data_IF_429881473321
#
_entry.id   IF_429881473321
#
_cell.length_a   1.000
_cell.length_b   1.000
_cell.length_c   1.000
_cell.angle_alpha   90.00
_cell.angle_beta   90.00
_cell.angle_gamma   90.00
#
_symmetry.space_group_name_H-M   'P 1'
#
loop_
_entity.id
_entity.type
_entity.pdbx_description
1 polymer ?
#
# COMPACT_ATOMS: atom_id res chain seq x y z
N UNK A 1 -29.35 -19.61 -24.21
CA UNK A 1 -28.54 -20.30 -23.11
C UNK A 1 -27.37 -19.03 -23.17
N UNK A 2 -27.29 -17.83 -22.51
CA UNK A 2 -26.68 -16.52 -22.27
C UNK A 2 -25.09 -17.00 -21.66
N UNK A 3 -24.26 -16.12 -22.74
CA UNK A 3 -22.70 -16.40 -22.14
C UNK A 3 -22.75 -15.39 -21.14
N UNK A 4 -22.24 -16.37 -19.65
CA UNK A 4 -21.89 -15.80 -18.91
C UNK A 4 -20.58 -14.96 -18.96
N UNK A 5 -20.36 -13.83 -18.33
CA UNK A 5 -19.44 -13.25 -18.04
C UNK A 5 -17.84 -13.87 -17.91
N UNK A 6 -18.04 -14.37 -16.69
CA UNK A 6 -17.29 -16.00 -15.99
C UNK A 6 -17.07 -16.88 -16.81
N UNK A 7 -17.49 -17.17 -17.39
CA UNK A 7 -17.52 -18.65 -18.58
C UNK A 7 -16.46 -18.18 -19.97
N UNK A 8 -16.94 -16.59 -20.41
CA UNK A 8 -16.11 -16.39 -21.22
C UNK A 8 -14.37 -15.80 -20.60
N UNK A 9 -14.53 -15.53 -20.04
CA UNK A 9 -13.21 -14.83 -18.63
C UNK A 9 -12.29 -16.36 -18.76
N UNK A 10 -13.01 -17.41 -18.33
CA UNK A 10 -11.93 -18.62 -18.00
C UNK A 10 -11.70 -19.09 -19.41
N UNK A 11 -12.40 -19.38 -19.90
CA UNK A 11 -11.61 -19.82 -21.44
C UNK A 11 -10.98 -18.88 -21.89
N UNK A 12 -11.07 -17.58 -22.28
CA UNK A 12 -9.84 -17.19 -22.57
C UNK A 12 -8.63 -17.12 -21.84
N UNK A 13 -8.75 -17.24 -20.42
CA UNK A 13 -7.65 -17.75 -19.80
C UNK A 13 -6.74 -18.82 -19.96
N UNK A 14 -7.95 -20.09 -19.96
CA UNK A 14 -6.96 -20.96 -20.23
C UNK A 14 -6.47 -21.25 -21.89
N UNK A 15 -7.02 -20.23 -22.58
CA UNK A 15 -6.81 -20.27 -24.19
C UNK A 15 -5.44 -19.28 -24.55
N UNK A 16 -5.50 -18.63 -23.84
CA UNK A 16 -4.47 -17.22 -24.21
C UNK A 16 -3.94 -16.55 -23.03
N UNK A 17 -3.92 -16.99 -21.47
CA UNK A 17 -3.27 -16.38 -20.45
C UNK A 17 -4.24 -15.44 -20.16
N UNK A 18 -3.41 -14.47 -18.58
CA UNK A 18 -4.03 -13.55 -18.23
C UNK A 18 -4.42 -12.19 -18.77
N UNK A 19 -3.88 -11.85 -19.67
CA UNK A 19 -3.59 -10.57 -20.65
C UNK A 19 -3.52 -10.89 -22.10
N UNK A 20 -5.02 -10.75 -22.31
CA UNK A 20 -5.23 -11.21 -23.90
C UNK A 20 -5.17 -9.32 -24.61
N UNK A 21 -5.27 -9.89 -25.97
CA UNK A 21 -5.06 -8.62 -27.00
C UNK A 21 -6.08 -8.46 -27.80
N UNK A 22 -6.48 -7.72 -28.49
CA UNK A 22 -7.70 -7.55 -29.22
C UNK A 22 -7.75 -8.74 -30.69
N UNK A 23 -5.96 -9.30 -31.10
CA UNK A 23 -5.96 -10.17 -31.87
C UNK A 23 -6.92 -11.50 -30.97
N UNK A 24 -6.53 -11.58 -29.77
CA UNK A 24 -6.78 -12.99 -28.87
C UNK A 24 -8.49 -12.79 -29.34
N UNK A 25 -9.24 -12.08 -28.29
CA UNK A 25 -10.63 -12.03 -28.45
C UNK A 25 -11.01 -12.07 -30.15
N UNK A 26 -10.55 -11.49 -31.24
CA UNK A 26 -11.00 -11.48 -32.33
C UNK A 26 -10.98 -12.91 -32.13
N UNK A 27 -9.88 -13.57 -32.36
CA UNK A 27 -9.73 -14.92 -32.62
C UNK A 27 -10.69 -16.28 -31.61
N UNK A 28 -10.55 -15.56 -30.76
CA UNK A 28 -11.90 -16.61 -29.63
C UNK A 28 -13.23 -15.98 -30.49
N UNK A 29 -13.32 -15.00 -30.53
CA UNK A 29 -14.96 -14.64 -31.39
C UNK A 29 -14.77 -15.32 -32.39
N UNK A 30 -14.19 -15.66 -33.52
CA UNK A 30 -14.25 -16.89 -34.83
C UNK A 30 -14.42 -17.90 -34.60
N UNK A 31 -14.03 -18.21 -33.40
CA UNK A 31 -14.19 -20.41 -32.84
C UNK A 31 -15.35 -20.09 -32.39
N UNK A 32 -15.51 -19.11 -31.93
CA UNK A 32 -16.65 -19.57 -31.25
C UNK A 32 -18.24 -18.74 -31.41
N UNK A 33 -18.12 -18.17 -32.64
CA UNK A 33 -18.99 -17.64 -33.17
C UNK A 33 -19.53 -16.46 -32.19
N UNK A 34 -18.81 -15.61 -31.83
CA UNK A 34 -19.66 -14.78 -30.96
C UNK A 34 -19.08 -13.23 -31.85
N UNK A 35 -19.59 -12.40 -31.23
CA UNK A 35 -19.22 -10.93 -32.01
C UNK A 35 -18.75 -10.15 -30.82
N UNK A 36 -17.76 -9.53 -31.45
CA UNK A 36 -16.20 -8.80 -30.82
C UNK A 36 -17.05 -7.32 -30.29
N UNK A 37 -17.92 -6.88 -30.67
CA UNK A 37 -18.31 -5.55 -29.62
C UNK A 37 -19.00 -6.72 -28.65
N UNK A 38 -19.49 -7.74 -28.53
CA UNK A 38 -20.54 -7.90 -27.57
C UNK A 38 -19.65 -8.57 -26.40
N UNK A 39 -18.18 -9.63 -26.68
CA UNK A 39 -17.41 -9.83 -26.09
C UNK A 39 -16.47 -8.95 -25.21
N UNK A 40 -15.80 -7.65 -25.89
CA UNK A 40 -15.70 -6.70 -25.54
C UNK A 40 -16.33 -5.94 -24.47
N UNK A 41 -17.69 -5.02 -24.63
CA UNK A 41 -18.55 -4.79 -23.61
C UNK A 41 -18.11 -5.39 -22.59
N UNK A 42 -18.53 -6.59 -22.36
CA UNK A 42 -18.97 -7.73 -21.18
C UNK A 42 -17.04 -7.59 -20.39
N UNK A 43 -16.28 -7.28 -20.81
CA UNK A 43 -14.81 -7.44 -20.87
C UNK A 43 -14.54 -5.93 -20.15
N UNK A 44 -15.52 -4.66 -19.93
CA UNK A 44 -15.13 -3.67 -20.14
C UNK A 44 -14.29 -3.02 -19.02
N UNK A 45 -14.53 -3.88 -17.66
CA UNK A 45 -13.92 -3.97 -16.65
C UNK A 45 -12.77 -4.59 -16.28
N UNK A 46 -12.12 -5.49 -16.91
CA UNK A 46 -10.75 -5.77 -17.40
C UNK A 46 -9.86 -5.37 -18.33
N UNK A 47 -10.06 -3.82 -19.00
CA UNK A 47 -9.43 -3.03 -19.48
C UNK A 47 -8.39 -2.22 -19.32
N UNK A 48 -7.20 -2.85 -19.92
CA UNK A 48 -6.27 -1.58 -18.62
C UNK A 48 -5.42 -0.75 -19.56
N UNK A 49 -5.88 -0.59 -21.41
CA UNK A 49 -5.47 0.03 -22.46
C UNK A 49 -5.69 -0.20 -23.40
N UNK A 50 -5.79 0.53 -24.61
CA UNK A 50 -6.28 -0.03 -26.13
C UNK A 50 -5.79 -1.31 -26.67
N UNK A 51 -7.03 -1.96 -26.77
CA UNK A 51 -6.74 -3.18 -27.52
C UNK A 51 -6.63 -4.42 -26.31
N UNK A 52 -6.10 -3.81 -24.85
CA UNK A 52 -5.12 -4.85 -24.00
C UNK A 52 -6.57 -5.06 -22.92
N UNK A 53 -6.23 -6.01 -22.52
CA UNK A 53 -7.43 -6.06 -21.30
C UNK A 53 -6.18 -7.63 -20.20
N UNK A 54 -6.67 -7.25 -19.34
CA UNK A 54 -6.24 -8.28 -18.00
C UNK A 54 -7.24 -8.74 -17.22
N UNK A 55 -7.43 -9.90 -17.11
CA UNK A 55 -8.40 -10.94 -16.92
C UNK A 55 -8.40 -11.14 -15.55
N UNK A 56 -6.75 -10.87 -14.88
CA UNK A 56 -6.54 -10.81 -12.94
C UNK A 56 -7.26 -9.54 -12.25
N UNK A 57 -7.60 -8.42 -13.04
CA UNK A 57 -7.58 -6.90 -12.49
C UNK A 57 -8.99 -7.54 -11.33
N UNK A 58 -9.88 -7.84 -11.62
CA UNK A 58 -11.16 -7.76 -10.53
C UNK A 58 -10.68 -7.70 -9.51
N UNK A 59 -10.41 -9.30 -9.03
CA UNK A 59 -10.23 -10.06 -7.85
C UNK A 59 -8.94 -9.47 -7.22
N UNK A 60 -8.23 -9.07 -7.87
CA UNK A 60 -6.78 -7.66 -7.03
C UNK A 60 -7.35 -7.21 -6.49
N UNK A 61 -8.10 -6.20 -6.99
CA UNK A 61 -8.99 -4.95 -6.51
C UNK A 61 -10.12 -4.81 -5.53
N UNK A 62 -10.74 -6.06 -6.14
CA UNK A 62 -11.89 -6.46 -4.26
C UNK A 62 -11.25 -7.30 -3.36
N UNK A 63 -9.87 -7.80 -3.76
CA UNK A 63 -9.14 -8.17 -2.63
C UNK A 63 -7.76 -7.08 -1.73
N UNK A 64 -7.91 -5.90 -2.57
CA UNK A 64 -7.08 -4.93 -2.20
C UNK A 64 -8.02 -3.93 -1.05
N UNK A 65 -9.38 -3.92 -1.52
CA UNK A 65 -10.49 -3.16 -1.32
C UNK A 65 -11.26 -4.00 0.19
N UNK A 66 -10.63 -5.33 0.02
CA UNK A 66 -11.95 -6.42 1.27
C UNK A 66 -10.16 -6.46 2.29
N UNK A 67 -9.06 -6.35 1.96
CA UNK A 67 -7.69 -6.18 2.69
C UNK A 67 -8.19 -5.20 4.25
N UNK A 68 -8.03 -6.01 5.38
CA UNK A 68 -8.48 -5.15 6.76
C UNK A 68 -7.68 -3.68 6.37
N UNK A 69 -8.61 -3.01 6.64
CA UNK A 69 -8.41 -1.51 6.26
C UNK A 69 -7.83 -1.19 8.08
N UNK A 70 -6.09 -0.70 7.31
CA UNK A 70 -5.08 -0.98 8.67
C UNK A 70 -5.86 -1.65 10.19
N UNK A 71 -4.74 -2.16 10.63
CA UNK A 71 -4.31 -2.75 12.25
C UNK A 71 -5.57 -1.65 12.90
N UNK A 72 -6.04 -1.89 13.61
CA UNK A 72 -6.59 -0.34 14.56
C UNK A 72 -5.50 0.58 14.94
N UNK A 73 -5.52 1.52 14.48
CA UNK A 73 -4.55 2.74 14.97
C UNK A 73 -4.40 2.17 16.64
N UNK A 74 -3.25 1.97 16.81
CA UNK A 74 -2.90 1.33 17.81
C UNK A 74 -2.58 3.27 18.76
N UNK A 75 -2.93 3.52 19.08
CA UNK A 75 -2.22 5.23 19.73
C UNK A 75 -1.24 5.02 20.53
N UNK A 76 -0.43 5.35 19.30
CA UNK A 76 0.95 5.20 19.77
C UNK A 76 0.52 6.61 20.90
N UNK A 77 1.36 6.54 21.77
CA UNK A 77 1.76 7.95 22.65
C UNK A 77 3.72 7.93 22.68
N UNK A 78 3.59 8.71 21.71
CA UNK A 78 5.00 9.18 21.63
C UNK A 78 5.77 10.47 22.30
N UNK A 79 4.97 10.67 23.34
CA UNK A 79 5.70 11.61 24.62
C UNK A 79 6.53 10.41 25.55
N UNK A 80 7.34 10.71 26.33
CA UNK A 80 8.19 9.49 27.10
C UNK A 80 7.93 10.09 28.31
N UNK A 81 7.62 9.34 29.05
CA UNK A 81 7.42 8.90 30.45
C UNK A 81 8.40 10.22 31.49
N UNK A 82 8.09 10.89 32.37
CA UNK A 82 9.49 11.36 33.02
C UNK A 82 9.58 10.49 34.38
N UNK A 83 11.14 10.65 34.55
CA UNK A 83 11.36 9.79 36.19
C UNK A 83 11.77 10.95 36.96
N UNK A 84 11.33 10.68 37.98
CA UNK A 84 11.23 11.69 39.49
C UNK A 84 12.22 11.57 39.78
N UNK A 85 13.26 10.09 40.13
CA UNK A 85 14.24 9.98 40.53
C UNK A 85 15.68 10.40 39.52
N UNK A 86 15.42 11.39 38.34
CA UNK A 86 16.80 11.53 37.45
C UNK A 86 17.37 12.86 37.95
N UNK A 87 18.26 12.61 37.73
CA UNK A 87 19.28 13.34 38.21
C UNK A 87 19.67 13.87 36.77
N UNK A 88 19.83 15.22 36.81
CA UNK A 88 20.09 15.96 35.54
C UNK A 88 21.80 15.81 34.84
N UNK A 89 22.45 15.30 34.12
CA UNK A 89 24.06 15.67 33.83
C UNK A 89 24.40 15.73 32.22
N UNK A 90 25.43 16.50 32.08
CA UNK A 90 25.93 16.76 30.65
C UNK A 90 24.96 17.99 30.56
N UNK A 91 24.70 17.95 28.77
CA UNK A 91 24.14 18.81 27.83
C UNK A 91 22.96 18.70 28.48
N UNK A 92 22.08 18.72 29.10
CA UNK A 92 20.45 18.19 29.70
C UNK A 92 19.84 19.67 29.54
N UNK A 93 20.87 20.60 30.20
CA UNK A 93 20.06 21.96 30.36
C UNK A 93 19.96 22.69 28.77
N UNK A 94 20.81 22.52 27.88
CA UNK A 94 20.76 23.42 26.53
C UNK A 94 19.31 22.39 25.62
N UNK A 95 19.64 21.04 26.12
CA UNK A 95 18.71 20.49 25.13
C UNK A 95 17.45 20.86 25.75
N UNK A 96 17.20 21.31 27.21
CA UNK A 96 15.94 21.39 27.76
C UNK A 96 15.38 23.13 27.07
N UNK A 97 16.62 23.54 27.09
CA UNK A 97 16.44 24.89 26.78
C UNK A 97 16.01 24.87 25.24
N UNK A 98 16.50 24.37 23.89
CA UNK A 98 15.97 23.91 22.47
C UNK A 98 14.60 23.77 22.18
N UNK A 99 14.40 22.33 23.22
CA UNK A 99 13.21 21.88 23.36
C UNK A 99 12.13 23.10 23.49
N UNK A 100 12.23 23.82 25.10
CA UNK A 100 11.47 24.78 25.50
C UNK A 100 11.18 26.21 24.32
N UNK A 101 11.99 26.14 23.58
CA UNK A 101 12.34 27.35 22.70
C UNK A 101 11.23 27.00 21.59
N UNK A 102 10.84 25.64 21.11
CA UNK A 102 9.70 25.43 20.18
C UNK A 102 10.12 25.76 18.98
N UNK A 103 11.64 26.07 19.03
CA UNK A 103 11.85 26.37 17.31
C UNK A 103 12.81 25.00 16.88
N UNK A 104 12.50 24.60 15.82
CA UNK A 104 13.35 23.96 14.86
C UNK A 104 15.01 24.05 15.42
N UNK A 105 15.84 23.50 15.91
CA UNK A 105 17.03 23.49 15.78
C UNK A 105 18.06 21.95 16.05
N UNK A 106 18.72 21.79 15.06
CA UNK A 106 19.21 20.49 14.73
C UNK A 106 20.33 20.47 16.01
N UNK A 107 20.32 19.06 16.81
CA UNK A 107 21.56 19.03 17.64
C UNK A 107 22.00 17.43 17.28
N UNK A 108 23.55 17.96 17.38
CA UNK A 108 24.51 16.15 17.57
C UNK A 108 24.37 15.84 19.04
N UNK A 109 24.57 15.34 19.60
CA UNK A 109 24.95 14.57 20.88
C UNK A 109 25.69 13.49 20.90
N UNK A 110 26.80 13.84 21.16
CA UNK A 110 27.87 12.32 21.13
C UNK A 110 28.59 11.88 22.35
N UNK A 111 28.69 10.61 22.52
CA UNK A 111 29.25 10.00 24.02
C UNK A 111 29.48 8.67 23.78
N UNK A 112 30.20 7.53 24.45
CA UNK A 112 30.37 6.67 24.62
C UNK A 112 28.58 5.88 24.34
N UNK A 113 29.12 4.27 24.16
CA UNK A 113 27.63 3.68 24.24
C UNK A 113 27.12 3.58 25.93
N UNK A 114 25.79 3.64 26.24
CA UNK A 114 25.55 3.59 27.70
C UNK A 114 25.77 4.71 28.26
N UNK A 115 26.39 6.03 28.24
CA UNK A 115 25.96 7.09 28.74
C UNK A 115 24.69 8.01 28.71
N UNK A 116 23.87 7.10 28.95
CA UNK A 116 22.26 7.84 29.09
C UNK A 116 21.97 8.78 28.05
N UNK A 117 22.54 8.78 27.43
CA UNK A 117 22.26 10.30 25.77
C UNK A 117 20.56 10.61 25.42
N UNK A 118 19.94 9.02 25.37
CA UNK A 118 18.56 8.90 24.37
C UNK A 118 18.01 9.38 25.64
N UNK A 119 17.90 8.36 27.08
CA UNK A 119 17.31 9.06 28.24
C UNK A 119 17.14 10.19 28.49
N UNK A 120 18.60 10.88 28.84
CA UNK A 120 18.45 12.62 28.90
C UNK A 120 17.75 13.45 28.02
N UNK A 121 17.81 12.65 27.04
CA UNK A 121 17.03 13.61 25.88
C UNK A 121 15.20 13.13 26.03
N UNK A 122 14.67 12.17 26.75
CA UNK A 122 13.29 11.55 26.75
C UNK A 122 13.18 12.28 28.23
N UNK A 123 13.94 12.79 28.81
CA UNK A 123 13.64 13.83 30.12
C UNK A 123 13.68 15.15 29.87
N UNK A 124 14.01 15.34 29.44
CA UNK A 124 14.22 17.17 28.85
C UNK A 124 13.34 17.66 28.41
#
# INVERSE_FOLDING_TARGET
MGLSKESIINCLVESYGESVTSADIKAFCMMNDFNYQTVTNKLNDYKVGRGKWNLTIQEKLEQNYQAPSAMPVIEQNLIPEKDDSFVKFGNFGDIKKIISSRLFYPTFITGLSGNGKTFSVEQA
#
